data_IF_634590447298
#
_entry.id   IF_634590447298
#
_cell.length_a   1.000
_cell.length_b   1.000
_cell.length_c   1.000
_cell.angle_alpha   90.00
_cell.angle_beta   90.00
_cell.angle_gamma   90.00
#
_symmetry.space_group_name_H-M   'P 1'
#
loop_
_entity.id
_entity.type
_entity.pdbx_description
1 polymer ?
#
# COMPACT_ATOMS: atom_id res chain seq x y z
N UNK A 1 2.33 2.87 39.01
CA UNK A 1 3.51 4.32 38.56
C UNK A 1 2.51 4.66 37.47
N UNK A 2 1.57 5.69 37.74
CA UNK A 2 0.70 6.87 36.63
C UNK A 2 1.15 7.45 36.13
N UNK A 3 1.70 7.13 34.34
CA UNK A 3 2.19 8.08 33.58
C UNK A 3 1.57 9.22 33.49
N UNK A 4 1.46 10.39 33.68
CA UNK A 4 0.69 11.89 33.74
C UNK A 4 1.08 11.76 31.82
N UNK A 5 0.35 11.99 30.76
CA UNK A 5 0.11 11.99 29.76
C UNK A 5 -0.29 13.64 29.45
N UNK A 6 0.91 14.88 29.40
CA UNK A 6 0.70 15.78 28.87
C UNK A 6 0.44 16.43 27.74
N UNK A 7 -0.73 16.43 27.17
CA UNK A 7 -1.50 16.85 26.23
C UNK A 7 -1.13 18.52 25.66
N UNK A 8 0.33 18.74 25.28
CA UNK A 8 0.18 19.41 24.45
C UNK A 8 -0.06 19.94 23.58
N UNK A 9 -1.33 21.01 23.60
CA UNK A 9 -2.92 22.07 22.65
C UNK A 9 -1.50 22.31 21.82
N UNK A 10 -0.95 21.92 20.41
CA UNK A 10 -0.49 22.87 19.65
C UNK A 10 -2.07 23.39 18.47
N UNK A 11 -2.29 24.52 19.13
CA UNK A 11 -3.28 25.09 17.96
C UNK A 11 -2.54 25.99 17.06
N UNK A 12 -2.76 25.26 15.68
CA UNK A 12 -1.92 26.52 14.61
C UNK A 12 -3.41 26.39 13.56
N UNK A 13 -3.92 27.97 13.72
CA UNK A 13 -4.50 28.67 13.19
C UNK A 13 -3.79 29.46 12.06
N UNK A 14 -3.75 28.78 11.00
CA UNK A 14 -3.46 29.48 9.44
C UNK A 14 -4.42 28.64 8.68
N UNK A 15 -5.79 29.53 8.20
CA UNK A 15 -6.71 29.88 7.21
C UNK A 15 -6.30 31.40 6.70
N UNK A 16 -5.01 31.06 6.03
CA UNK A 16 -4.96 32.97 5.27
C UNK A 16 -5.05 31.91 3.77
N UNK A 17 -6.46 32.37 3.41
CA UNK A 17 -6.58 32.25 1.87
C UNK A 17 -5.65 32.54 1.02
N UNK A 18 -4.88 31.66 0.23
CA UNK A 18 -4.44 32.46 -1.09
C UNK A 18 -4.82 31.73 -1.92
N UNK A 19 -6.07 32.59 -3.01
CA UNK A 19 -6.71 32.27 -4.39
C UNK A 19 -5.23 32.09 -5.32
N UNK A 20 -4.97 31.30 -5.17
CA UNK A 20 -3.88 30.60 -6.43
C UNK A 20 -5.02 30.82 -7.25
N UNK A 21 -5.01 31.60 -8.44
CA UNK A 21 -5.24 31.91 -9.67
C UNK A 21 -4.44 30.91 -10.54
N UNK A 22 -4.84 30.07 -10.64
CA UNK A 22 -4.39 28.78 -11.57
C UNK A 22 -4.41 29.44 -12.99
N UNK A 23 -2.71 29.68 -13.52
CA UNK A 23 -2.72 30.08 -14.90
C UNK A 23 -3.37 29.13 -15.87
N UNK A 24 -4.24 29.67 -16.60
CA UNK A 24 -5.18 29.10 -17.40
C UNK A 24 -3.56 28.71 -18.41
N UNK A 25 -3.41 27.41 -18.13
CA UNK A 25 -2.22 26.86 -18.92
C UNK A 25 -3.56 26.32 -20.12
N UNK A 26 -3.25 26.78 -21.16
CA UNK A 26 -3.82 26.28 -22.29
C UNK A 26 -3.69 25.07 -23.00
N UNK A 27 -4.51 24.34 -22.82
CA UNK A 27 -4.98 23.07 -23.03
C UNK A 27 -4.01 22.49 -24.19
N UNK A 28 -2.94 21.52 -24.44
CA UNK A 28 -2.42 21.25 -25.70
C UNK A 28 -4.07 20.47 -26.03
N UNK A 29 -3.79 20.85 -27.77
CA UNK A 29 -4.98 20.88 -28.38
C UNK A 29 -5.47 19.13 -29.28
N UNK A 30 -3.92 18.89 -29.26
CA UNK A 30 -3.90 17.45 -29.90
C UNK A 30 -3.10 16.23 -28.91
N UNK A 31 -3.19 14.88 -28.78
CA UNK A 31 -2.65 14.47 -28.38
C UNK A 31 -1.29 13.79 -28.78
N UNK A 32 -0.35 14.45 -29.59
CA UNK A 32 0.99 14.95 -30.60
C UNK A 32 1.67 15.93 -29.90
N UNK A 33 0.60 16.85 -29.33
CA UNK A 33 1.49 17.96 -28.60
C UNK A 33 1.33 17.92 -26.96
N UNK A 34 0.61 17.01 -26.29
CA UNK A 34 0.10 16.44 -25.14
C UNK A 34 1.42 15.30 -24.98
N UNK A 35 1.87 14.76 -25.86
CA UNK A 35 3.03 13.67 -25.80
C UNK A 35 4.37 15.00 -25.23
N UNK A 36 4.53 15.54 -26.48
CA UNK A 36 5.56 16.39 -26.57
C UNK A 36 5.53 17.05 -25.96
N UNK A 37 4.79 18.36 -24.57
CA UNK A 37 5.38 18.78 -23.70
C UNK A 37 4.94 17.88 -22.38
N UNK A 38 4.97 16.53 -22.32
CA UNK A 38 5.11 15.93 -21.33
C UNK A 38 6.44 15.17 -21.97
N UNK A 39 7.01 14.81 -22.81
CA UNK A 39 8.61 14.71 -22.93
C UNK A 39 9.53 15.99 -23.03
N UNK A 40 9.29 16.97 -23.21
CA UNK A 40 9.93 17.85 -22.77
C UNK A 40 9.63 18.62 -20.92
N UNK A 41 8.84 18.83 -20.47
CA UNK A 41 8.75 18.64 -19.21
C UNK A 41 9.57 17.49 -18.69
N UNK A 42 9.69 16.11 -19.17
CA UNK A 42 10.37 15.09 -18.38
C UNK A 42 12.07 15.45 -18.66
N UNK A 43 12.15 15.70 -19.72
CA UNK A 43 13.82 16.31 -20.09
C UNK A 43 13.77 17.18 -19.14
N UNK A 44 13.18 18.24 -19.12
CA UNK A 44 13.52 19.61 -18.14
C UNK A 44 13.94 19.17 -16.56
N UNK A 45 12.55 18.11 -15.91
CA UNK A 45 12.75 17.43 -14.81
C UNK A 45 14.10 16.50 -14.27
N UNK A 46 14.47 16.02 -15.62
CA UNK A 46 15.89 14.93 -15.73
C UNK A 46 17.31 15.95 -15.49
N UNK A 47 16.93 16.82 -16.05
CA UNK A 47 18.45 18.07 -16.25
C UNK A 47 18.37 18.85 -14.83
N UNK A 48 17.12 19.73 -14.33
CA UNK A 48 17.14 20.30 -12.90
C UNK A 48 17.69 18.60 -11.79
N UNK A 49 16.99 17.54 -11.97
CA UNK A 49 17.57 16.68 -11.05
C UNK A 49 19.00 16.23 -11.08
N UNK A 50 19.88 16.27 -12.50
CA UNK A 50 20.88 16.40 -12.54
C UNK A 50 21.92 17.24 -11.80
N UNK A 51 21.23 18.74 -12.20
CA UNK A 51 21.57 20.02 -11.50
C UNK A 51 21.67 19.50 -9.99
N UNK A 52 20.63 19.24 -9.40
CA UNK A 52 20.65 19.33 -8.19
C UNK A 52 21.33 18.27 -7.48
N UNK A 53 21.79 17.16 -8.34
CA UNK A 53 22.77 16.05 -7.76
C UNK A 53 24.24 16.35 -7.91
N UNK A 54 24.66 17.11 -8.70
CA UNK A 54 26.22 17.85 -8.78
C UNK A 54 26.02 18.73 -8.07
N UNK A 55 25.25 19.87 -7.48
CA UNK A 55 25.00 20.83 -6.72
C UNK A 55 25.38 20.06 -5.13
N UNK A 56 24.35 18.74 -4.82
CA UNK A 56 24.45 18.06 -3.46
C UNK A 56 25.78 17.37 -3.24
N UNK A 57 26.53 17.08 -4.65
CA UNK A 57 27.90 16.39 -4.56
C UNK A 57 29.04 17.33 -4.50
N UNK A 58 28.95 18.58 -4.64
CA UNK A 58 29.38 19.36 -4.33
C UNK A 58 29.60 20.03 -2.83
N UNK A 59 28.41 20.25 -2.18
CA UNK A 59 28.06 20.30 -1.08
C UNK A 59 28.60 19.36 0.05
N UNK A 60 28.78 18.01 -0.64
CA UNK A 60 28.90 16.80 0.30
C UNK A 60 30.18 16.75 0.23
N UNK A 61 31.02 17.38 -0.57
CA UNK A 61 32.58 17.44 -0.64
C UNK A 61 33.06 18.13 -0.04
N UNK A 62 32.28 19.06 0.06
CA UNK A 62 32.91 20.62 0.55
C UNK A 62 32.98 20.34 2.41
N UNK A 63 31.76 19.40 2.55
CA UNK A 63 31.65 19.64 4.04
C UNK A 63 32.29 18.30 4.66
N UNK A 64 33.34 17.53 3.61
CA UNK A 64 33.83 16.32 3.74
C UNK A 64 35.21 16.76 3.64
N UNK A 65 35.88 17.62 2.82
CA UNK A 65 36.99 18.41 2.90
C UNK A 65 36.99 19.27 4.25
N UNK A 66 36.17 20.05 4.86
CA UNK A 66 36.29 21.06 6.10
C UNK A 66 36.00 19.70 7.36
N UNK A 67 35.70 18.73 7.02
CA UNK A 67 35.67 17.59 8.65
C UNK A 67 36.89 17.35 8.85
N UNK A 68 37.68 17.03 10.13
CA UNK A 68 38.55 16.50 10.41
C UNK A 68 38.75 15.09 10.33
N UNK A 69 39.68 14.28 10.14
CA UNK A 69 39.83 13.03 9.76
C UNK A 69 39.20 11.89 10.63
N UNK A 70 39.10 12.33 12.09
CA UNK A 70 37.88 11.68 13.41
C UNK A 70 36.72 12.03 12.72
N UNK A 71 35.68 12.71 12.14
CA UNK A 71 34.74 13.11 11.56
C UNK A 71 34.12 12.32 10.41
N UNK A 72 35.41 12.18 9.60
CA UNK A 72 35.27 11.12 8.23
C UNK A 72 35.25 9.81 8.52
N UNK A 73 36.03 9.28 9.43
CA UNK A 73 36.02 7.95 10.06
C UNK A 73 34.79 7.81 10.56
N UNK A 74 34.11 8.57 11.58
CA UNK A 74 32.69 8.44 12.28
C UNK A 74 31.36 8.34 10.92
N UNK A 75 31.50 9.37 10.05
CA UNK A 75 30.76 9.75 8.93
C UNK A 75 30.82 8.63 7.95
N UNK A 76 31.67 7.92 7.71
CA UNK A 76 31.75 6.55 7.11
C UNK A 76 30.95 5.42 7.83
N UNK A 77 31.75 5.22 9.05
CA UNK A 77 30.79 4.33 9.74
C UNK A 77 28.90 4.45 9.97
N UNK A 78 28.83 5.55 10.39
CA UNK A 78 27.43 5.80 9.79
C UNK A 78 26.79 5.50 8.63
N UNK A 79 27.35 5.82 7.89
CA UNK A 79 27.25 5.34 6.51
C UNK A 79 27.43 3.99 6.51
N UNK A 80 28.13 3.52 6.69
CA UNK A 80 28.13 1.59 6.41
C UNK A 80 26.75 1.42 7.36
N UNK A 81 26.55 1.26 8.58
CA UNK A 81 25.48 1.01 9.51
C UNK A 81 24.18 1.60 8.64
N UNK A 82 24.14 2.53 8.49
CA UNK A 82 22.84 2.44 7.34
C UNK A 82 22.59 2.14 6.18
N UNK A 83 23.56 1.83 5.32
CA UNK A 83 23.60 1.03 4.45
C UNK A 83 23.35 -0.69 4.40
N UNK A 84 23.53 -0.83 5.69
CA UNK A 84 23.25 -2.35 6.11
C UNK A 84 22.25 -2.46 6.95
N UNK A 85 21.67 -1.62 7.46
CA UNK A 85 20.18 -1.16 7.83
C UNK A 85 19.01 -1.39 6.65
N UNK A 86 19.61 -0.07 5.24
CA UNK A 86 18.84 -0.80 4.60
C UNK A 86 18.95 -1.63 3.86
N UNK A 87 20.15 -2.71 3.57
CA UNK A 87 19.80 -3.74 3.44
C UNK A 87 19.05 -4.87 3.59
N UNK A 88 19.35 -5.08 5.06
CA UNK A 88 18.68 -5.78 5.47
C UNK A 88 16.76 -5.14 5.77
N UNK A 89 16.42 -4.04 5.57
CA UNK A 89 15.10 -3.73 5.64
C UNK A 89 14.59 -3.96 3.76
N UNK A 90 15.75 -4.01 3.12
CA UNK A 90 15.30 -4.44 1.95
C UNK A 90 14.71 -5.48 1.45
N UNK A 91 15.92 -6.70 2.18
CA UNK A 91 16.00 -8.09 2.25
C UNK A 91 14.11 -8.53 2.80
N UNK A 92 14.36 -7.98 3.74
CA UNK A 92 12.91 -7.99 4.69
C UNK A 92 11.60 -7.50 3.95
N UNK A 93 11.96 -6.48 3.24
CA UNK A 93 10.48 -6.11 2.34
C UNK A 93 10.20 -7.08 1.14
N UNK A 94 11.72 -7.76 0.26
CA UNK A 94 11.44 -8.49 -0.40
C UNK A 94 11.04 -10.02 -0.19
N UNK A 95 11.38 -10.65 0.64
CA UNK A 95 10.90 -11.60 1.25
C UNK A 95 9.14 -11.65 1.81
N UNK A 96 8.52 -10.43 2.53
CA UNK A 96 7.22 -10.03 2.57
C UNK A 96 6.73 -9.91 1.46
N UNK A 97 7.16 -9.25 0.21
CA UNK A 97 6.59 -9.48 -1.31
C UNK A 97 6.06 -11.17 -1.82
N UNK A 98 7.37 -11.94 -1.50
CA UNK A 98 7.38 -12.80 -2.09
C UNK A 98 6.28 -13.87 -1.31
N UNK A 99 6.39 -13.90 0.27
CA UNK A 99 5.31 -14.07 0.84
C UNK A 99 3.98 -14.21 0.37
N UNK A 100 3.77 -12.84 0.28
CA UNK A 100 2.66 -12.07 -0.45
C UNK A 100 2.19 -12.69 -1.81
N UNK A 101 2.72 -12.77 -2.49
CA UNK A 101 2.76 -13.53 -3.47
C UNK A 101 2.36 -14.57 -3.88
N UNK A 102 3.08 -15.43 -2.83
CA UNK A 102 2.92 -17.06 -2.83
C UNK A 102 1.30 -17.32 -2.36
N UNK A 103 1.17 -16.10 -0.82
CA UNK A 103 -0.37 -16.25 -0.52
C UNK A 103 -1.35 -16.14 -1.62
N UNK A 104 -1.05 -15.12 -2.64
CA UNK A 104 -2.44 -14.82 -3.41
C UNK A 104 -2.03 -15.94 -4.83
N UNK A 105 -1.10 -16.87 -4.96
CA UNK A 105 -0.82 -17.48 -6.13
C UNK A 105 -1.77 -18.85 -4.99
N UNK A 106 -1.43 -19.49 -4.18
CA UNK A 106 -1.92 -20.09 -3.54
C UNK A 106 -3.40 -20.22 -2.91
N UNK A 107 -4.26 -18.84 -2.88
CA UNK A 107 -4.96 -18.10 -2.78
C UNK A 107 -6.29 -18.64 -4.25
N UNK A 108 -5.55 -17.96 -5.17
CA UNK A 108 -6.11 -18.77 -6.61
C UNK A 108 -6.31 -19.94 -7.11
N UNK A 109 -5.52 -20.94 -6.64
CA UNK A 109 -5.10 -21.88 -6.74
C UNK A 109 -6.29 -22.67 -6.00
N UNK A 110 -6.39 -22.50 -4.64
CA UNK A 110 -7.61 -23.00 -4.02
C UNK A 110 -8.90 -22.66 -4.46
N UNK A 111 -9.23 -21.29 -5.14
CA UNK A 111 -10.60 -20.90 -5.43
C UNK A 111 -10.32 -21.74 -6.82
N UNK A 112 -9.27 -21.67 -7.94
CA UNK A 112 -9.87 -22.63 -9.07
C UNK A 112 -10.29 -23.96 -9.08
N UNK A 113 -9.14 -24.26 -8.13
CA UNK A 113 -10.27 -25.87 -7.47
C UNK A 113 -11.52 -26.16 -6.99
N UNK A 114 -11.90 -25.40 -6.08
CA UNK A 114 -13.47 -25.14 -5.73
C UNK A 114 -14.49 -24.83 -6.75
N UNK A 115 -13.63 -23.48 -7.63
CA UNK A 115 -15.22 -23.20 -8.42
C UNK A 115 -14.57 -23.48 -9.96
N UNK A 116 -13.30 -24.08 -10.54
CA UNK A 116 -13.53 -24.08 -12.25
C UNK A 116 -13.83 -22.85 -12.64
N UNK A 117 -14.72 -22.68 -13.37
CA UNK A 117 -15.33 -22.04 -14.70
C UNK A 117 -15.50 -21.14 -13.76
N UNK A 118 -16.16 -21.66 -13.07
CA UNK A 118 -17.40 -20.00 -12.18
C UNK A 118 -16.67 -19.09 -11.82
N UNK A 119 -15.67 -19.54 -11.72
CA UNK A 119 -14.56 -18.07 -11.15
C UNK A 119 -14.83 -16.85 -12.30
N UNK A 120 -15.31 -17.28 -13.73
CA UNK A 120 -15.00 -16.45 -14.52
C UNK A 120 -16.23 -15.32 -14.76
N UNK A 121 -17.30 -15.87 -13.81
CA UNK A 121 -18.58 -15.42 -14.20
C UNK A 121 -18.71 -14.23 -12.72
N UNK A 122 -19.50 -12.88 -13.30
CA UNK A 122 -19.25 -11.88 -12.99
C UNK A 122 -20.69 -11.83 -11.27
N UNK A 123 -21.04 -12.76 -11.36
CA UNK A 123 -21.47 -12.79 -9.72
C UNK A 123 -20.50 -13.26 -9.13
N UNK A 124 -19.94 -14.27 -9.43
CA UNK A 124 -18.89 -15.12 -8.37
C UNK A 124 -18.09 -14.67 -7.86
N UNK A 125 -17.40 -13.13 -8.72
CA UNK A 125 -16.51 -12.97 -8.90
C UNK A 125 -17.30 -11.46 -7.83
N UNK A 126 -17.73 -10.81 -8.01
CA UNK A 126 -18.53 -9.78 -6.98
C UNK A 126 -18.89 -10.59 -5.34
N UNK A 127 -19.17 -11.58 -5.38
CA UNK A 127 -19.52 -11.98 -3.97
C UNK A 127 -18.03 -12.74 -3.55
N UNK A 128 -17.26 -12.90 -3.82
CA UNK A 128 -15.85 -13.28 -3.80
C UNK A 128 -15.28 -11.85 -3.12
N UNK A 129 -15.46 -10.67 -3.90
CA UNK A 129 -14.84 -9.32 -3.66
C UNK A 129 -15.66 -8.99 -2.44
N UNK A 130 -16.96 -8.85 -1.97
CA UNK A 130 -17.59 -8.93 -0.72
C UNK A 130 -17.37 -9.60 0.47
N UNK A 131 -17.14 -10.41 0.32
CA UNK A 131 -16.69 -11.70 1.05
C UNK A 131 -15.20 -11.25 1.70
N UNK A 132 -14.37 -11.11 0.48
CA UNK A 132 -12.45 -10.89 1.12
C UNK A 132 -12.69 -9.22 1.78
N UNK A 133 -13.73 -8.27 1.66
CA UNK A 133 -13.54 -7.12 2.17
C UNK A 133 -14.21 -7.48 3.84
N UNK A 134 -15.39 -8.09 3.65
CA UNK A 134 -15.73 -8.25 5.03
C UNK A 134 -14.77 -9.33 6.01
N UNK A 135 -13.80 -10.27 5.61
CA UNK A 135 -13.14 -10.65 5.96
C UNK A 135 -11.94 -9.92 6.21
N UNK A 136 -11.45 -8.93 5.47
CA UNK A 136 -10.36 -8.23 6.07
C UNK A 136 -10.47 -7.03 6.69
N UNK A 137 -11.62 -6.64 7.29
CA UNK A 137 -12.60 -5.87 8.28
C UNK A 137 -12.42 -6.59 9.42
N UNK A 138 -12.84 -7.22 9.69
CA UNK A 138 -13.38 -8.64 10.66
C UNK A 138 -11.59 -8.55 11.33
N UNK A 139 -11.06 -9.10 10.49
CA UNK A 139 -9.68 -9.42 10.86
C UNK A 139 -8.48 -8.52 11.42
N UNK A 140 -8.66 -7.03 10.58
CA UNK A 140 -8.57 -5.72 11.11
C UNK A 140 -8.73 -5.79 12.50
N UNK A 141 -10.05 -5.64 12.81
CA UNK A 141 -10.70 -5.68 14.13
C UNK A 141 -10.32 -6.21 15.01
N UNK A 142 -9.91 -7.93 14.77
CA UNK A 142 -9.71 -8.60 15.70
C UNK A 142 -8.22 -8.51 16.02
N UNK A 143 -7.10 -8.16 15.25
CA UNK A 143 -5.74 -7.68 15.33
C UNK A 143 -6.01 -6.67 16.32
N UNK A 144 -6.54 -5.72 16.49
CA UNK A 144 -6.46 -4.71 17.19
C UNK A 144 -6.65 -4.50 19.02
N UNK A 145 -8.12 -5.83 18.71
CA UNK A 145 -8.96 -6.26 19.30
C UNK A 145 -7.59 -6.70 20.67
N UNK A 146 -6.89 -7.61 19.96
CA UNK A 146 -5.79 -9.00 20.49
C UNK A 146 -4.88 -7.77 20.69
N UNK A 147 -4.64 -6.86 20.37
CA UNK A 147 -3.56 -5.92 21.07
C UNK A 147 -3.60 -4.74 22.07
N UNK A 148 -5.24 -4.58 22.15
CA UNK A 148 -5.70 -3.93 23.18
C UNK A 148 -6.10 -4.78 24.23
N UNK A 149 -5.90 -6.14 24.37
CA UNK A 149 -6.43 -6.82 25.51
C UNK A 149 -8.13 -7.12 25.64
N UNK A 150 -8.71 -7.10 24.12
CA UNK A 150 -10.01 -7.11 24.48
C UNK A 150 -11.07 -8.21 24.11
N UNK A 151 -10.67 -9.04 25.07
CA UNK A 151 -10.83 -10.67 24.91
C UNK A 151 -12.60 -10.96 23.69
N UNK A 152 -13.37 -9.87 24.99
CA UNK A 152 -14.65 -10.50 24.12
C UNK A 152 -14.78 -10.11 22.93
N UNK A 153 -14.55 -8.73 22.56
CA UNK A 153 -14.07 -8.44 21.11
C UNK A 153 -13.73 -9.27 20.25
N UNK A 154 -12.55 -10.17 20.52
CA UNK A 154 -11.76 -11.24 19.67
C UNK A 154 -12.86 -12.18 19.52
N UNK A 155 -13.77 -13.02 20.75
CA UNK A 155 -14.72 -13.85 20.83
C UNK A 155 -15.73 -13.43 19.47
N UNK A 156 -16.13 -12.21 19.69
CA UNK A 156 -17.14 -11.54 18.81
C UNK A 156 -16.88 -11.75 17.17
N UNK A 157 -16.04 -11.30 17.11
CA UNK A 157 -15.14 -11.66 15.85
C UNK A 157 -14.77 -12.58 15.30
N UNK A 158 -14.46 -13.65 16.26
CA UNK A 158 -14.58 -15.23 15.53
C UNK A 158 -15.42 -16.01 15.00
N UNK A 159 -16.35 -15.56 16.10
CA UNK A 159 -17.99 -16.12 15.90
C UNK A 159 -18.37 -15.11 14.28
N UNK A 160 -18.38 -13.90 14.29
CA UNK A 160 -19.07 -13.26 12.84
C UNK A 160 -17.84 -13.53 11.85
N UNK A 161 -17.04 -13.98 12.21
CA UNK A 161 -15.77 -14.88 10.88
C UNK A 161 -16.77 -16.07 10.49
N UNK A 162 -16.71 -17.21 11.40
CA UNK A 162 -17.94 -18.10 11.34
C UNK A 162 -18.82 -17.98 10.25
N UNK A 163 -19.45 -17.37 10.84
CA UNK A 163 -20.81 -16.97 10.24
C UNK A 163 -20.83 -15.78 8.94
N UNK A 164 -19.72 -15.89 8.52
CA UNK A 164 -19.55 -14.87 7.04
C UNK A 164 -18.91 -15.84 6.69
N UNK A 165 -18.16 -16.80 6.45
CA UNK A 165 -17.69 -18.30 5.69
C UNK A 165 -18.64 -19.12 5.70
N UNK A 166 -19.79 -19.38 6.53
CA UNK A 166 -21.33 -20.07 6.30
C UNK A 166 -21.98 -19.65 5.17
N UNK A 167 -22.26 -18.12 5.09
CA UNK A 167 -22.89 -17.11 4.32
C UNK A 167 -22.25 -16.88 2.99
N UNK A 168 -21.17 -17.04 2.99
CA UNK A 168 -20.02 -17.10 1.22
C UNK A 168 -20.14 -18.60 0.72
N UNK A 169 -20.48 -19.88 1.59
CA UNK A 169 -20.29 -20.90 0.99
C UNK A 169 -22.13 -21.13 0.43
N UNK A 170 -22.76 -20.67 1.00
CA UNK A 170 -24.29 -20.94 0.69
C UNK A 170 -24.37 -20.04 -0.50
N UNK A 171 -23.80 -19.24 -0.85
CA UNK A 171 -24.11 -17.95 -1.68
C UNK A 171 -23.34 -18.30 -2.77
N UNK A 172 -22.08 -19.26 -2.81
CA UNK A 172 -21.14 -19.56 -3.83
C UNK A 172 -22.05 -20.98 -4.31
N UNK A 173 -22.48 -21.50 -3.30
CA UNK A 173 -23.71 -23.13 -3.88
C UNK A 173 -25.08 -22.67 -4.51
N UNK A 174 -24.96 -21.40 -3.86
CA UNK A 174 -26.85 -21.07 -4.54
C UNK A 174 -26.61 -20.41 -6.26
N UNK A 175 -25.39 -20.20 -6.16
CA UNK A 175 -25.07 -19.78 -7.82
C UNK A 175 -24.03 -20.53 -8.86
N UNK A 176 -23.90 -21.45 -8.07
CA UNK A 176 -23.56 -22.84 -8.94
C UNK A 176 -24.88 -23.19 -9.28
N UNK A 177 -26.22 -23.77 -8.76
CA UNK A 177 -27.30 -24.31 -8.45
C UNK A 177 -28.12 -23.31 -9.65
N UNK A 178 -27.68 -22.20 -9.71
CA UNK A 178 -28.47 -21.26 -10.83
C UNK A 178 -27.90 -21.09 -11.92
N UNK A 179 -26.70 -22.02 -12.18
CA UNK A 179 -25.75 -22.37 -13.28
C UNK A 179 -26.24 -23.18 -13.91
N UNK A 180 -26.78 -24.05 -13.32
CA UNK A 180 -27.12 -25.44 -14.02
C UNK A 180 -28.74 -25.22 -14.90
N UNK A 181 -29.08 -24.90 -13.68
CA UNK A 181 -31.16 -24.63 -13.99
C UNK A 181 -30.94 -24.17 -15.38
N UNK A 182 -29.58 -22.64 -15.14
CA UNK A 182 -29.93 -21.69 -16.75
C UNK A 182 -29.42 -22.63 -17.77
N UNK A 183 -28.22 -23.84 -17.31
CA UNK A 183 -27.82 -24.54 -18.61
C UNK A 183 -28.74 -25.58 -19.35
N UNK A 184 -29.61 -26.21 -18.28
CA UNK A 184 -30.48 -27.41 -18.36
C UNK A 184 -32.19 -26.49 -19.21
N UNK A 185 -32.11 -25.02 -19.37
CA UNK A 185 -33.04 -24.48 -20.02
C UNK A 185 -32.58 -24.13 -21.35
N UNK A 186 -31.70 -24.47 -22.11
CA UNK A 186 -31.11 -24.27 -23.22
C UNK A 186 -31.01 -24.91 -24.04
#
# INVERSE_FOLDING_TARGET
MKLARHHAAWGVAIALGVTLSIPAMSEPKTPKEKLQAMKEKAKERREDRKEKREEKKEELKEKLDNMTDEEKEEWKKKHAEKKEERAEVREAWKEWKDKRKERRKARRDELKEKLGDDLKRPAVKAELKIHARRMARLNRIRVVAKAEGKDEVVKRCDTLIAKEKARHDKHVETLKAKKDNAEEAK
#
